data_IF_821632497934
#
_entry.id   IF_821632497934
#
_cell.length_a   1.000
_cell.length_b   1.000
_cell.length_c   1.000
_cell.angle_alpha   90.00
_cell.angle_beta   90.00
_cell.angle_gamma   90.00
#
_symmetry.space_group_name_H-M   'P 1'
#
loop_
_entity.id
_entity.type
_entity.pdbx_description
1 polymer ?
#
# COMPACT_ATOMS: atom_id res chain seq x y z
N UNK A 1 6.89 -13.99 18.55
CA UNK A 1 7.47 -13.03 19.26
C UNK A 1 6.41 -11.64 19.08
N UNK A 2 6.16 -11.11 20.03
CA UNK A 2 4.90 -9.77 20.22
C UNK A 2 4.78 -8.85 19.57
N UNK A 3 4.59 -8.49 18.40
CA UNK A 3 4.59 -7.37 17.73
C UNK A 3 3.85 -5.93 18.13
N UNK A 4 5.06 -5.40 19.04
CA UNK A 4 4.78 -4.47 19.99
C UNK A 4 6.02 -3.54 20.20
N UNK A 5 6.98 -3.78 19.48
CA UNK A 5 8.29 -3.17 19.42
C UNK A 5 8.21 -2.17 18.22
N UNK A 6 8.13 -0.68 18.08
CA UNK A 6 7.44 -0.31 17.43
C UNK A 6 8.47 -0.14 15.95
N UNK A 7 9.49 -1.03 15.86
CA UNK A 7 10.54 -0.87 14.67
C UNK A 7 9.57 -1.88 13.93
N UNK A 8 9.64 -0.99 12.80
CA UNK A 8 9.09 -1.99 11.69
C UNK A 8 9.74 -3.22 10.87
N UNK A 9 8.80 -4.15 11.03
CA UNK A 9 9.88 -5.15 10.31
C UNK A 9 9.40 -5.15 8.55
N UNK A 10 10.03 -5.66 7.39
CA UNK A 10 9.98 -5.77 6.71
C UNK A 10 9.84 -7.26 5.91
N UNK A 11 8.61 -7.15 5.21
CA UNK A 11 8.01 -8.25 5.05
C UNK A 11 9.13 -8.98 2.75
N UNK A 12 8.84 -7.82 2.38
CA UNK A 12 9.89 -8.39 1.05
C UNK A 12 10.47 -7.24 0.41
N UNK A 13 11.09 -7.48 -0.88
CA UNK A 13 11.93 -6.55 -1.22
C UNK A 13 11.48 -4.92 -1.92
N UNK A 14 9.83 -5.26 -2.44
CA UNK A 14 9.41 -3.89 -3.04
C UNK A 14 8.99 -2.97 -1.63
N UNK A 15 8.78 -3.72 -0.21
CA UNK A 15 8.31 -2.85 1.24
C UNK A 15 9.44 -2.32 1.39
N UNK A 16 10.89 -3.08 1.35
CA UNK A 16 12.06 -2.45 1.53
C UNK A 16 12.71 -1.15 0.72
N UNK A 17 12.19 -1.32 -0.96
CA UNK A 17 12.74 -0.04 -1.65
C UNK A 17 11.77 0.55 -1.30
N UNK A 18 10.43 0.63 -1.14
CA UNK A 18 8.85 1.41 -1.06
C UNK A 18 10.08 2.70 0.39
N UNK A 19 10.83 1.61 1.59
CA UNK A 19 10.73 2.26 2.49
C UNK A 19 11.81 3.39 2.56
N UNK A 20 12.99 2.79 1.95
CA UNK A 20 14.10 3.60 1.00
C UNK A 20 14.03 4.76 0.37
N UNK A 21 12.95 4.39 -0.58
CA UNK A 21 12.54 5.76 -1.07
C UNK A 21 11.84 7.26 -0.66
N UNK A 22 11.21 6.58 0.45
CA UNK A 22 10.38 7.54 1.61
C UNK A 22 11.03 8.01 2.45
N UNK A 23 12.20 7.29 2.96
CA UNK A 23 13.03 7.77 3.96
C UNK A 23 14.51 8.39 3.66
N UNK A 24 14.60 9.59 3.47
CA UNK A 24 16.25 10.53 3.70
C UNK A 24 16.98 9.43 4.14
N UNK A 25 16.74 9.25 5.43
CA UNK A 25 17.57 8.85 6.70
C UNK A 25 17.35 7.31 6.75
N UNK A 26 17.50 6.42 6.79
CA UNK A 26 17.40 4.83 6.75
C UNK A 26 18.03 4.24 7.71
N UNK A 27 18.02 3.53 8.49
CA UNK A 27 19.05 2.07 9.14
C UNK A 27 18.38 0.98 9.05
N UNK A 28 19.40 -0.04 7.88
CA UNK A 28 18.52 -1.56 7.69
C UNK A 28 19.00 -2.45 8.63
N UNK A 29 18.37 -3.12 9.79
CA UNK A 29 19.04 -3.91 10.59
C UNK A 29 18.28 -5.33 10.16
N UNK A 30 19.59 -5.52 9.72
CA UNK A 30 19.53 -7.18 9.12
C UNK A 30 19.71 -8.17 10.59
N UNK A 31 18.71 -8.91 11.13
CA UNK A 31 18.34 -9.88 12.28
C UNK A 31 17.71 -11.24 11.21
N UNK A 32 17.95 -12.27 12.52
CA UNK A 32 17.49 -13.30 12.75
C UNK A 32 17.06 -13.79 14.05
N UNK A 33 15.88 -14.84 13.80
CA UNK A 33 15.30 -15.14 15.30
C UNK A 33 16.05 -16.20 16.35
N UNK A 34 16.43 -16.85 15.41
CA UNK A 34 17.68 -17.77 15.95
C UNK A 34 19.56 -17.04 16.74
N UNK A 35 19.29 -16.15 15.84
CA UNK A 35 20.20 -15.16 16.12
C UNK A 35 20.78 -14.70 17.88
N UNK A 36 21.74 -15.22 18.66
CA UNK A 36 21.44 -14.84 20.40
C UNK A 36 22.29 -13.47 20.26
N UNK A 37 23.39 -12.71 19.78
CA UNK A 37 23.62 -12.17 19.24
C UNK A 37 22.30 -10.68 18.91
N UNK A 38 21.43 -10.83 17.85
CA UNK A 38 20.51 -10.17 17.61
C UNK A 38 19.49 -9.49 18.82
N UNK A 39 19.32 -10.92 19.23
CA UNK A 39 18.23 -10.47 20.31
C UNK A 39 19.19 -10.12 21.92
N UNK A 40 20.12 -10.39 22.00
CA UNK A 40 21.14 -9.58 23.02
C UNK A 40 21.27 -7.48 22.76
N UNK A 41 21.11 -7.41 21.55
CA UNK A 41 21.28 -5.89 20.88
C UNK A 41 19.82 -5.38 20.87
N UNK A 42 18.53 -6.44 20.52
CA UNK A 42 17.31 -5.46 20.36
C UNK A 42 16.88 -4.96 21.00
N UNK A 43 17.06 -4.95 22.85
CA UNK A 43 16.67 -3.70 23.55
C UNK A 43 17.52 -2.88 23.71
N UNK A 44 18.60 -2.94 23.34
CA UNK A 44 19.05 -1.19 23.11
C UNK A 44 19.42 -0.61 21.48
N UNK A 45 18.59 -1.23 20.59
CA UNK A 45 18.48 -0.83 19.21
C UNK A 45 16.78 -0.04 19.14
N UNK A 46 15.84 -0.68 19.86
CA UNK A 46 14.42 -0.35 20.51
C UNK A 46 14.56 1.15 21.42
N UNK A 47 15.64 1.30 22.12
CA UNK A 47 15.76 2.16 23.26
C UNK A 47 16.34 3.35 22.33
N UNK A 48 17.13 3.34 21.57
CA UNK A 48 17.58 4.16 20.67
C UNK A 48 16.77 4.83 19.74
N UNK A 49 15.81 4.01 19.42
CA UNK A 49 14.93 4.25 18.39
C UNK A 49 13.62 4.90 18.75
N UNK A 50 13.44 4.75 20.21
CA UNK A 50 12.56 5.36 20.72
C UNK A 50 12.78 7.17 21.44
N UNK A 51 14.57 7.33 21.31
CA UNK A 51 14.88 8.37 21.70
C UNK A 51 14.85 9.36 21.10
N UNK A 52 14.62 10.76 21.32
CA UNK A 52 14.03 12.00 20.47
C UNK A 52 15.24 12.46 19.71
N UNK A 53 16.72 12.41 20.02
CA UNK A 53 17.35 12.73 19.98
C UNK A 53 17.46 11.41 18.24
N UNK A 54 17.07 10.63 17.71
CA UNK A 54 16.68 9.94 16.73
C UNK A 54 15.48 10.22 16.00
N UNK A 55 14.82 11.15 15.83
CA UNK A 55 13.49 11.00 15.46
C UNK A 55 13.37 10.82 13.95
N UNK A 56 14.16 11.60 13.03
CA UNK A 56 14.43 11.69 12.02
C UNK A 56 14.74 10.38 11.18
N UNK A 57 15.08 9.52 11.70
CA UNK A 57 15.88 8.55 10.97
C UNK A 57 14.71 7.33 11.29
N UNK A 58 14.31 6.51 9.78
CA UNK A 58 13.92 5.30 10.33
C UNK A 58 14.94 4.21 10.97
N UNK A 59 14.31 3.07 11.95
CA UNK A 59 15.13 1.89 11.71
C UNK A 59 14.37 1.10 10.82
N UNK A 60 14.42 -0.02 10.29
CA UNK A 60 13.99 -0.74 9.86
C UNK A 60 14.26 -2.34 10.33
N UNK A 61 13.64 -3.64 10.41
CA UNK A 61 14.12 -5.12 10.98
C UNK A 61 13.83 -5.69 9.32
N UNK A 62 14.82 -6.56 8.95
CA UNK A 62 14.95 -7.77 8.16
C UNK A 62 15.02 -8.49 8.26
N UNK A 63 14.58 -9.69 8.59
CA UNK A 63 14.54 -11.00 9.30
C UNK A 63 15.29 -11.64 7.79
N UNK A 64 16.46 -12.39 7.96
CA UNK A 64 17.02 -13.26 7.00
C UNK A 64 16.59 -14.29 6.30
N UNK A 65 15.47 -15.04 7.59
CA UNK A 65 14.88 -16.11 6.75
C UNK A 65 13.94 -15.94 5.92
N UNK A 66 13.29 -14.74 5.93
CA UNK A 66 11.92 -14.11 5.32
C UNK A 66 12.21 -13.44 4.26
N UNK A 67 13.30 -12.23 3.85
CA UNK A 67 13.56 -11.53 3.29
C UNK A 67 15.60 -12.26 2.82
N UNK A 68 15.26 -13.01 2.71
CA UNK A 68 16.52 -14.22 1.17
C UNK A 68 17.27 -12.79 -0.06
N UNK A 69 16.03 -12.41 -0.70
CA UNK A 69 16.56 -11.73 -1.83
C UNK A 69 16.94 -10.50 -1.19
N UNK A 70 16.96 -9.97 0.21
CA UNK A 70 17.08 -8.55 0.14
C UNK A 70 18.69 -8.58 0.65
N UNK A 71 18.30 -10.03 1.62
CA UNK A 71 19.72 -10.72 2.01
C UNK A 71 20.82 -10.43 0.57
N UNK A 72 20.65 -11.74 -0.07
CA UNK A 72 21.32 -11.57 -1.57
C UNK A 72 21.75 -10.34 -1.68
N UNK A 73 21.35 -9.46 -2.32
CA UNK A 73 21.04 -8.29 -2.60
C UNK A 73 22.18 -7.32 -2.07
N UNK A 74 22.37 -7.45 -1.13
CA UNK A 74 22.90 -6.43 -0.58
C UNK A 74 24.09 -7.39 0.04
N UNK A 75 24.41 -8.58 -0.20
CA UNK A 75 25.44 -9.34 0.54
C UNK A 75 25.49 -9.31 2.13
N UNK A 76 24.48 -10.14 2.76
CA UNK A 76 24.35 -10.05 4.48
C UNK A 76 25.27 -11.06 4.21
N UNK A 77 26.08 -11.81 5.01
CA UNK A 77 26.76 -12.78 5.23
C UNK A 77 26.83 -13.25 6.99
N UNK A 78 26.19 -12.04 7.52
CA UNK A 78 25.78 -12.76 9.08
C UNK A 78 25.28 -11.81 9.57
N UNK A 79 24.72 -12.29 10.80
CA UNK A 79 24.13 -11.36 11.59
C UNK A 79 24.21 -10.77 12.88
N UNK A 80 23.90 -9.98 14.22
CA UNK A 80 22.99 -8.77 13.01
C UNK A 80 24.22 -7.80 12.24
N UNK A 81 23.47 -7.17 11.41
CA UNK A 81 24.33 -6.58 10.25
C UNK A 81 23.48 -5.36 10.24
N UNK A 82 24.16 -4.02 10.48
CA UNK A 82 23.11 -2.68 10.08
C UNK A 82 23.88 -1.82 8.91
N UNK A 83 22.92 -1.30 7.68
CA UNK A 83 23.21 -1.18 6.48
C UNK A 83 22.48 0.66 7.36
N UNK A 84 23.83 1.63 6.66
CA UNK A 84 23.04 3.44 6.79
C UNK A 84 22.81 3.55 5.59
N UNK A 85 22.03 4.50 5.06
CA UNK A 85 21.48 4.71 4.01
C UNK A 85 20.96 6.32 4.06
N UNK A 86 21.51 6.93 3.02
CA UNK A 86 21.23 8.57 2.71
C UNK A 86 20.56 8.64 1.03
N UNK A 87 19.33 8.80 0.89
CA UNK A 87 19.11 8.88 -0.12
C UNK A 87 19.51 7.80 -0.79
N UNK A 88 18.72 7.01 -0.30
CA UNK A 88 18.46 5.38 -1.38
C UNK A 88 19.91 4.58 -1.45
N UNK A 89 21.27 5.55 -0.68
CA UNK A 89 22.64 4.91 -1.54
C UNK A 89 22.95 5.16 0.49
N UNK A 90 23.74 3.27 -0.11
CA UNK A 90 24.44 2.97 1.59
C UNK A 90 25.25 3.36 1.44
N UNK A 91 25.69 4.31 2.52
CA UNK A 91 26.65 5.02 2.78
C UNK A 91 27.53 4.76 4.41
N UNK A 92 27.45 3.65 5.01
CA UNK A 92 27.74 3.20 5.57
C UNK A 92 27.28 1.74 6.52
N UNK A 93 28.48 0.91 6.65
CA UNK A 93 27.85 -1.04 7.13
C UNK A 93 28.19 -0.86 8.31
N UNK A 94 27.85 -1.98 8.98
CA UNK A 94 28.47 -2.54 10.57
C UNK A 94 28.15 -3.95 10.57
N UNK A 95 29.11 -5.06 10.63
CA UNK A 95 28.55 -5.77 11.09
C UNK A 95 28.83 -5.94 12.50
N UNK A 96 27.89 -6.54 13.43
CA UNK A 96 27.62 -6.90 14.63
C UNK A 96 27.29 -5.39 15.93
N UNK A 97 26.57 -5.43 16.69
CA UNK A 97 25.71 -4.53 17.57
C UNK A 97 27.26 -4.18 18.44
N UNK A 98 28.03 -3.20 17.82
CA UNK A 98 29.10 -2.70 18.58
C UNK A 98 29.23 -1.48 18.94
N UNK A 99 30.42 -0.46 19.73
CA UNK A 99 29.97 0.80 19.85
C UNK A 99 30.00 1.74 18.58
N UNK A 100 30.62 1.49 17.74
CA UNK A 100 30.66 1.94 16.41
C UNK A 100 29.05 2.42 16.24
N UNK A 101 28.05 1.55 16.21
CA UNK A 101 26.57 1.35 15.84
C UNK A 101 26.35 3.03 16.41
N UNK A 102 26.39 3.07 17.80
CA UNK A 102 25.91 4.61 18.30
C UNK A 102 26.78 5.25 17.73
N UNK A 103 27.99 6.02 17.22
CA UNK A 103 28.35 6.69 16.81
C UNK A 103 28.05 6.64 15.12
N UNK A 104 28.13 5.75 14.41
CA UNK A 104 27.14 6.21 12.86
C UNK A 104 25.92 6.25 13.38
N UNK A 105 25.26 5.96 13.79
CA UNK A 105 23.68 6.44 14.14
C UNK A 105 23.91 8.27 14.55
N UNK A 106 25.03 8.27 15.14
CA UNK A 106 25.13 9.80 15.81
C UNK A 106 25.13 10.51 14.64
N UNK A 107 26.41 10.24 14.18
CA UNK A 107 26.51 10.97 12.38
C UNK A 107 25.34 11.20 11.81
N UNK A 108 24.64 9.96 11.59
CA UNK A 108 23.30 10.09 10.89
C UNK A 108 22.15 11.02 11.10
N UNK A 109 22.11 11.27 12.62
CA UNK A 109 21.17 12.08 13.24
C UNK A 109 21.66 13.43 13.34
N UNK A 110 22.97 13.57 13.02
CA UNK A 110 23.65 15.01 13.17
C UNK A 110 23.23 15.84 11.18
N UNK A 111 23.39 14.69 10.43
CA UNK A 111 22.75 15.19 9.14
C UNK A 111 21.46 15.10 8.88
N UNK A 112 20.65 14.36 9.48
CA UNK A 112 19.20 14.39 9.85
C UNK A 112 18.72 15.26 10.51
N UNK A 113 19.44 16.06 11.43
CA UNK A 113 18.90 17.30 11.83
C UNK A 113 19.39 19.15 11.57
N UNK A 114 20.31 19.02 10.50
CA UNK A 114 20.55 19.76 9.70
C UNK A 114 20.03 20.00 8.32
N UNK A 115 19.27 18.59 8.73
CA UNK A 115 18.34 18.86 6.80
C UNK A 115 17.07 19.22 7.24
N UNK A 116 16.97 20.80 6.93
CA UNK A 116 14.85 20.96 6.96
C UNK A 116 14.34 20.43 6.32
N UNK A 117 14.66 19.79 5.37
CA UNK A 117 13.26 18.67 4.49
C UNK A 117 13.29 17.65 4.86
N UNK A 118 13.77 17.15 6.03
CA UNK A 118 13.30 15.68 7.07
C UNK A 118 12.48 16.43 8.34
N UNK A 119 11.41 15.95 8.37
CA UNK A 119 10.43 15.63 9.13
C UNK A 119 10.84 14.56 10.16
N UNK A 120 10.31 14.69 11.58
CA UNK A 120 10.62 14.05 12.98
C UNK A 120 9.26 12.46 12.53
N UNK A 121 9.98 11.21 12.77
CA UNK A 121 9.32 9.97 12.60
C UNK A 121 8.01 10.29 13.47
N UNK A 122 7.85 10.53 14.47
CA UNK A 122 6.88 11.32 15.63
C UNK A 122 5.52 12.10 15.12
N UNK A 123 6.35 13.18 14.32
CA UNK A 123 5.81 14.41 14.13
C UNK A 123 4.76 14.21 12.23
N UNK A 124 5.34 12.73 11.54
CA UNK A 124 5.16 12.24 10.41
C UNK A 124 4.06 12.28 10.79
N UNK A 125 2.66 13.15 10.70
CA UNK A 125 1.62 13.17 9.93
C UNK A 125 2.19 12.19 8.39
N UNK A 126 1.82 11.00 8.52
CA UNK A 126 2.77 10.05 7.12
C UNK A 126 2.15 10.62 6.04
N UNK A 127 3.66 11.22 5.75
CA UNK A 127 3.67 11.93 4.21
C UNK A 127 3.19 10.58 2.90
N UNK A 128 1.92 11.13 2.29
CA UNK A 128 1.46 10.24 1.30
C UNK A 128 1.52 8.92 2.07
N UNK A 129 1.88 7.76 2.62
CA UNK A 129 2.00 6.51 2.62
C UNK A 129 0.82 6.13 3.61
N UNK A 130 0.80 6.60 4.70
CA UNK A 130 -0.32 6.27 6.00
C UNK A 130 -1.39 7.28 5.96
N UNK A 131 -1.58 8.75 5.31
CA UNK A 131 -2.54 8.96 6.05
C UNK A 131 -3.88 8.43 5.47
N UNK A 132 -4.58 7.77 4.29
CA UNK A 132 -5.28 7.08 4.13
C UNK A 132 -5.06 5.63 5.18
N UNK A 133 -4.21 5.04 5.09
CA UNK A 133 -4.33 3.79 6.03
C UNK A 133 -4.87 3.94 7.22
N UNK A 134 -4.72 5.37 7.70
CA UNK A 134 -5.17 5.31 9.14
C UNK A 134 -7.16 5.67 8.92
N UNK A 135 -7.19 6.36 7.97
CA UNK A 135 -8.60 6.53 7.76
C UNK A 135 -9.59 4.71 7.22
N UNK A 136 -8.56 4.01 6.53
CA UNK A 136 -8.96 2.62 6.24
C UNK A 136 -8.97 1.46 7.39
N UNK A 137 -8.22 1.80 9.30
CA UNK A 137 -7.61 0.98 9.57
C UNK A 137 -8.75 -0.32 10.16
N UNK A 138 -10.00 0.65 10.01
CA UNK A 138 -11.14 0.11 10.77
C UNK A 138 -11.92 -1.29 9.54
N UNK A 139 -11.58 -0.83 8.73
CA UNK A 139 -12.13 -1.99 7.15
C UNK A 139 -11.25 -3.12 7.09
N UNK A 140 -9.82 -2.49 7.74
CA UNK A 140 -8.47 -4.20 7.88
C UNK A 140 -8.93 -5.23 9.26
N UNK A 141 -9.15 -6.19 8.59
CA UNK A 141 -9.70 -7.36 10.08
C UNK A 141 -8.71 -7.75 10.15
N UNK A 142 -8.68 -8.15 11.55
CA UNK A 142 -7.27 -8.65 12.21
C UNK A 142 -6.37 -9.59 10.92
N UNK A 143 -4.78 -9.79 11.10
CA UNK A 143 -4.43 -10.80 10.25
C UNK A 143 -4.43 -9.71 8.84
N UNK A 144 -5.03 -8.92 8.69
CA UNK A 144 -5.14 -9.06 7.23
C UNK A 144 -4.42 -7.29 6.66
N UNK A 145 -3.74 -7.22 5.36
CA UNK A 145 -3.22 -6.15 5.25
C UNK A 145 -3.58 -5.60 3.72
N UNK A 146 -3.05 -4.38 3.52
CA UNK A 146 -3.50 -3.86 2.11
C UNK A 146 -2.48 -4.06 1.21
N UNK A 147 -3.09 -5.37 -0.38
CA UNK A 147 -2.27 -5.74 -1.03
C UNK A 147 -1.94 -4.97 -2.33
N UNK A 148 -2.17 -3.97 -2.48
CA UNK A 148 -1.94 -2.89 -3.43
C UNK A 148 -0.42 -2.80 -3.50
N UNK A 149 0.84 -3.10 -2.33
CA UNK A 149 2.11 -3.32 -2.88
C UNK A 149 2.45 -4.14 -3.72
N UNK A 150 1.41 -5.40 -3.47
CA UNK A 150 1.66 -6.63 -4.52
C UNK A 150 1.52 -6.60 -6.26
N UNK A 151 0.58 -5.37 -6.49
CA UNK A 151 0.45 -5.04 -7.69
C UNK A 151 1.64 -4.82 -8.53
N UNK A 152 1.26 -5.19 -9.97
CA UNK A 152 2.05 -5.86 -11.04
C UNK A 152 1.69 -4.81 -11.83
N UNK A 153 1.96 -2.97 -11.34
CA UNK A 153 2.02 -1.72 -12.05
C UNK A 153 2.29 -1.63 -13.57
N UNK A 154 3.62 -2.60 -14.01
CA UNK A 154 4.19 -2.32 -15.51
C UNK A 154 2.92 -2.95 -16.48
N UNK A 155 1.88 -4.06 -15.88
CA UNK A 155 0.86 -4.43 -16.28
C UNK A 155 -0.29 -4.08 -16.40
N UNK A 156 -0.59 -3.34 -15.16
CA UNK A 156 -1.99 -2.90 -14.82
C UNK A 156 -2.86 -2.00 -16.11
N UNK A 157 -3.59 -2.07 -15.89
CA UNK A 157 -4.73 -1.56 -17.13
C UNK A 157 -5.71 -0.52 -16.72
N UNK A 158 -6.05 0.32 -16.63
CA UNK A 158 -6.86 1.10 -16.67
C UNK A 158 -8.34 1.59 -18.42
N UNK A 159 -8.86 1.72 -18.45
CA UNK A 159 -9.76 1.67 -19.49
C UNK A 159 -10.97 2.09 -19.14
N UNK A 160 -11.13 3.75 -20.33
CA UNK A 160 -12.11 4.25 -19.71
C UNK A 160 -11.80 5.12 -18.76
N UNK A 161 -11.21 5.72 -18.34
CA UNK A 161 -10.46 6.34 -17.50
C UNK A 161 -9.34 7.75 -17.41
N UNK A 162 -9.61 8.19 -17.25
CA UNK A 162 -8.93 9.93 -17.35
C UNK A 162 -8.33 10.14 -15.68
N UNK A 163 -7.80 10.83 -15.55
CA UNK A 163 -6.84 11.36 -14.18
C UNK A 163 -7.72 12.57 -14.01
N UNK A 164 -8.82 13.62 -13.00
CA UNK A 164 -9.44 14.45 -13.13
C UNK A 164 -8.51 15.45 -13.22
N UNK A 165 -7.49 15.66 -12.03
CA UNK A 165 -6.73 17.13 -12.30
C UNK A 165 -5.68 16.82 -13.12
N UNK A 166 -5.17 18.49 -13.79
CA UNK A 166 -4.06 18.43 -14.86
C UNK A 166 -2.88 18.08 -14.51
N UNK A 167 -2.58 17.66 -13.24
CA UNK A 167 -0.90 17.67 -13.32
C UNK A 167 -1.20 16.32 -12.82
N UNK A 168 -1.87 15.27 -12.44
CA UNK A 168 -1.92 14.00 -12.66
C UNK A 168 -1.55 13.02 -13.57
N UNK A 169 -0.47 12.21 -13.83
CA UNK A 169 -0.17 12.53 -15.11
C UNK A 169 -0.84 10.38 -15.75
N UNK A 170 -1.15 9.71 -14.75
CA UNK A 170 -1.60 8.42 -15.52
C UNK A 170 -2.73 8.26 -14.32
N UNK A 171 -3.85 7.79 -14.70
CA UNK A 171 -5.32 6.92 -14.53
C UNK A 171 -4.86 5.51 -13.40
N UNK A 172 -3.87 5.03 -14.06
CA UNK A 172 -3.53 3.39 -12.84
C UNK A 172 -3.03 4.08 -11.85
N UNK A 173 -2.74 4.80 -11.33
CA UNK A 173 -2.43 5.90 -10.05
C UNK A 173 -3.20 5.71 -8.95
N UNK A 174 -4.26 5.61 -9.67
CA UNK A 174 -6.00 5.15 -8.40
C UNK A 174 -5.51 3.97 -7.52
N UNK A 175 -4.53 2.98 -7.68
CA UNK A 175 -4.63 1.78 -7.23
C UNK A 175 -3.08 1.81 -6.42
N UNK A 176 -2.39 3.17 -6.61
CA UNK A 176 -1.03 3.38 -6.14
C UNK A 176 -1.28 3.08 -4.48
N UNK A 177 -0.86 2.97 -3.90
CA UNK A 177 -0.50 3.73 -2.15
C UNK A 177 0.05 4.87 -2.06
N UNK A 178 0.90 5.13 -2.44
CA UNK A 178 1.77 6.35 -2.08
C UNK A 178 1.06 7.58 -2.60
N UNK A 179 0.21 7.39 -3.79
CA UNK A 179 -0.16 8.76 -4.75
C UNK A 179 -0.91 9.69 -4.19
N UNK A 180 -0.64 10.89 -4.14
CA UNK A 180 -1.37 11.80 -3.82
C UNK A 180 -2.11 12.35 -4.41
N UNK A 181 -3.62 12.95 -4.63
CA UNK A 181 -4.20 13.53 -5.53
C UNK A 181 -4.70 13.14 -6.81
N UNK A 182 -5.20 11.64 -6.67
CA UNK A 182 -5.53 10.51 -7.78
C UNK A 182 -6.72 10.48 -7.58
N UNK A 183 -6.98 11.65 -7.92
CA UNK A 183 -8.94 11.32 -8.12
C UNK A 183 -8.91 11.24 -10.11
N UNK A 184 -9.99 9.94 -10.25
CA UNK A 184 -10.06 9.85 -11.97
C UNK A 184 -11.09 9.39 -12.10
N UNK A 185 -11.84 10.15 -13.40
CA UNK A 185 -13.27 9.59 -13.68
C UNK A 185 -13.35 9.31 -15.09
N UNK A 186 -14.57 8.96 -15.45
CA UNK A 186 -14.59 8.04 -17.15
C UNK A 186 -14.63 8.81 -17.88
N UNK A 187 -14.40 8.62 -19.17
CA UNK A 187 -14.25 9.15 -20.44
C UNK A 187 -15.86 9.74 -20.95
N UNK A 188 -15.70 8.35 -21.98
CA UNK A 188 -16.78 8.69 -22.47
C UNK A 188 -18.33 8.08 -22.21
N UNK A 189 -18.30 7.47 -20.92
CA UNK A 189 -19.35 6.49 -20.52
C UNK A 189 -19.19 6.58 -19.18
N UNK A 190 -20.36 5.82 -18.50
CA UNK A 190 -20.24 5.93 -16.73
C UNK A 190 -19.63 4.50 -16.13
N UNK A 191 -18.83 3.85 -17.26
CA UNK A 191 -18.09 2.63 -17.40
C UNK A 191 -16.35 2.33 -16.75
N UNK A 192 -15.87 2.32 -15.94
CA UNK A 192 -14.49 1.74 -15.93
C UNK A 192 -14.12 0.69 -15.64
N UNK A 193 -13.20 0.00 -16.41
CA UNK A 193 -12.26 -1.14 -15.80
C UNK A 193 -10.89 -1.04 -15.62
N UNK A 194 -10.48 -1.84 -14.66
CA UNK A 194 -9.43 -2.03 -14.10
C UNK A 194 -8.91 -3.06 -14.03
N UNK A 195 -7.91 -3.95 -14.82
CA UNK A 195 -6.94 -4.91 -14.94
C UNK A 195 -6.10 -4.64 -13.84
N UNK A 196 -6.04 -5.93 -12.94
CA UNK A 196 -4.91 -5.38 -11.87
C UNK A 196 -4.53 -7.11 -11.56
N UNK A 197 -2.83 -6.75 -12.27
CA UNK A 197 -1.95 -8.69 -11.92
C UNK A 197 -1.60 -8.17 -10.56
N UNK A 198 -1.03 -9.67 -10.17
CA UNK A 198 -0.75 -9.47 -8.99
C UNK A 198 0.85 -10.22 -9.01
N UNK A 199 1.79 -9.81 -8.61
CA UNK A 199 3.17 -10.22 -7.90
C UNK A 199 3.62 -11.56 -8.07
N UNK A 200 2.66 -11.99 -6.67
CA UNK A 200 2.18 -13.27 -6.24
C UNK A 200 0.92 -13.42 -5.98
N UNK A 201 0.67 -15.29 -5.85
CA UNK A 201 -0.93 -15.49 -5.64
C UNK A 201 -1.28 -14.46 -3.99
N UNK A 202 -2.17 -13.92 -4.23
CA UNK A 202 -2.76 -12.96 -2.75
C UNK A 202 -4.35 -14.28 -2.34
N UNK A 203 -4.63 -13.82 -1.45
CA UNK A 203 -6.11 -14.16 -0.82
C UNK A 203 -6.74 -12.20 -0.80
N UNK A 204 -7.99 -12.33 -1.29
CA UNK A 204 -8.49 -11.08 -1.65
C UNK A 204 -10.01 -11.01 -0.68
N UNK A 205 -9.90 -10.50 0.27
CA UNK A 205 -10.85 -9.91 0.96
C UNK A 205 -12.20 -8.95 0.69
N UNK A 206 -11.41 -7.60 0.45
CA UNK A 206 -12.30 -6.85 0.03
C UNK A 206 -11.66 -5.80 -0.47
N UNK A 207 -12.70 -4.99 -1.73
CA UNK A 207 -12.12 -4.19 -2.01
C UNK A 207 -12.89 -2.61 -1.93
N UNK A 208 -11.69 -1.58 -0.93
CA UNK A 208 -12.17 -0.35 -1.05
C UNK A 208 -12.03 0.71 -2.04
N UNK A 209 -13.33 1.40 -2.29
CA UNK A 209 -12.84 2.63 -3.42
C UNK A 209 -13.67 3.96 -2.35
N UNK A 210 -12.85 4.87 -2.71
CA UNK A 210 -13.06 5.98 -2.20
C UNK A 210 -13.85 7.05 -3.21
N UNK A 211 -15.15 7.65 -2.73
CA UNK A 211 -15.39 8.17 -3.54
C UNK A 211 -15.30 10.02 -3.03
N UNK A 212 -14.93 10.85 -3.83
CA UNK A 212 -14.11 11.77 -3.79
C UNK A 212 -15.46 13.09 -3.37
N UNK A 213 -14.76 13.80 -2.45
CA UNK A 213 -15.52 15.33 -2.17
C UNK A 213 -16.04 15.75 -3.24
N UNK A 214 -16.36 15.93 -4.28
CA UNK A 214 -16.52 17.10 -5.00
C UNK A 214 -16.86 18.50 -5.00
N UNK A 215 -15.42 19.44 -4.68
CA UNK A 215 -15.87 20.84 -4.83
C UNK A 215 -14.64 21.34 -6.19
N UNK A 216 -15.71 22.07 -6.89
CA UNK A 216 -15.03 22.36 -7.82
C UNK A 216 -13.27 23.33 -7.62
N UNK A 217 -12.27 23.01 -8.34
CA UNK A 217 -10.92 23.47 -7.99
C UNK A 217 -10.38 23.92 -9.43
N UNK A 218 -9.95 24.96 -9.38
CA UNK A 218 -9.31 25.60 -10.25
C UNK A 218 -8.47 24.97 -11.34
N UNK A 219 -8.13 23.08 -11.20
CA UNK A 219 -7.11 22.73 -11.78
C UNK A 219 -7.58 21.40 -11.87
N UNK A 220 -9.09 20.85 -11.94
CA UNK A 220 -9.53 20.03 -13.21
C UNK A 220 -9.40 19.66 -14.39
N UNK A 221 -9.80 18.88 -14.83
CA UNK A 221 -10.05 18.86 -16.31
C UNK A 221 -11.40 19.02 -16.66
N UNK A 222 -12.40 18.51 -15.82
CA UNK A 222 -13.65 18.51 -16.15
C UNK A 222 -14.32 20.19 -15.24
N UNK A 223 -14.65 20.64 -15.90
CA UNK A 223 -15.35 22.23 -15.81
C UNK A 223 -16.09 22.40 -14.24
N UNK A 224 -16.82 22.82 -13.82
CA UNK A 224 -17.53 23.04 -12.74
C UNK A 224 -18.87 22.59 -13.18
N UNK A 225 -19.24 23.04 -14.27
CA UNK A 225 -20.88 22.56 -14.81
C UNK A 225 -21.05 21.39 -15.11
N UNK A 226 -20.03 20.61 -15.72
CA UNK A 226 -19.91 19.34 -15.69
C UNK A 226 -19.60 18.13 -14.28
N UNK A 227 -18.71 18.96 -13.39
CA UNK A 227 -18.50 18.48 -12.10
C UNK A 227 -19.70 18.10 -11.68
N UNK A 228 -21.21 19.32 -11.21
CA UNK A 228 -21.89 19.36 -10.84
C UNK A 228 -23.11 18.48 -11.41
N UNK A 229 -23.39 18.93 -12.80
CA UNK A 229 -24.73 18.19 -13.42
C UNK A 229 -23.99 16.85 -14.33
N UNK A 230 -22.68 16.48 -14.31
CA UNK A 230 -22.59 15.23 -15.31
C UNK A 230 -21.36 14.70 -14.11
N UNK A 231 -21.72 14.33 -13.00
CA UNK A 231 -21.12 13.24 -12.78
C UNK A 231 -21.20 12.88 -10.63
N UNK A 232 -20.85 11.45 -11.23
CA UNK A 232 -21.58 10.97 -9.95
C UNK A 232 -20.57 9.93 -9.52
N UNK A 233 -21.26 9.19 -8.19
CA UNK A 233 -20.15 8.08 -7.32
C UNK A 233 -20.41 6.65 -8.44
N UNK A 234 -19.76 6.30 -7.87
CA UNK A 234 -19.96 4.64 -8.12
C UNK A 234 -21.44 3.68 -7.97
N UNK A 235 -21.95 3.25 -8.85
CA UNK A 235 -23.46 2.38 -8.26
C UNK A 235 -23.03 1.12 -8.64
N UNK A 236 -22.32 0.45 -9.60
CA UNK A 236 -22.34 -1.25 -9.04
C UNK A 236 -20.49 -1.44 -9.62
N UNK A 237 -20.44 -2.18 -8.80
CA UNK A 237 -18.82 -2.52 -8.49
C UNK A 237 -19.15 -4.42 -8.84
N UNK A 238 -18.62 -4.66 -10.17
CA UNK A 238 -18.44 -6.62 -9.97
C UNK A 238 -16.55 -6.70 -10.53
N UNK A 239 -16.37 -7.70 -10.34
CA UNK A 239 -15.02 -8.09 -9.57
C UNK A 239 -14.99 -9.92 -10.14
N UNK A 240 -14.08 -10.30 -10.84
CA UNK A 240 -13.74 -11.28 -11.75
C UNK A 240 -12.17 -11.55 -11.32
N UNK A 241 -11.48 -12.59 -10.69
CA UNK A 241 -10.17 -12.76 -10.38
C UNK A 241 -9.83 -14.47 -11.60
N UNK A 242 -8.40 -14.29 -11.69
CA UNK A 242 -7.89 -15.08 -12.64
C UNK A 242 -8.45 -15.15 -13.96
N UNK A 243 -9.00 -14.08 -14.68
CA UNK A 243 -8.95 -14.04 -16.10
C UNK A 243 -7.76 -14.26 -16.97
N UNK A 244 -7.78 -14.44 -18.10
CA UNK A 244 -6.33 -15.01 -19.22
C UNK A 244 -6.10 -13.69 -19.31
N UNK A 245 -6.78 -12.61 -19.70
CA UNK A 245 -6.73 -11.58 -20.00
C UNK A 245 -7.83 -10.21 -19.34
N UNK A 246 -7.74 -9.00 -19.66
CA UNK A 246 -8.50 -7.82 -19.33
C UNK A 246 -9.63 -7.93 -20.47
N UNK A 247 -10.70 -7.58 -19.34
CA UNK A 247 -11.87 -8.32 -20.06
C UNK A 247 -12.38 -6.98 -21.17
N UNK A 248 -13.54 -7.26 -22.06
CA UNK A 248 -14.03 -6.19 -22.79
C UNK A 248 -15.05 -5.81 -21.85
N UNK A 249 -15.80 -4.31 -21.84
CA UNK A 249 -16.87 -4.31 -21.25
C UNK A 249 -18.26 -4.66 -21.45
N UNK A 250 -17.92 -5.67 -22.79
CA UNK A 250 -19.35 -6.36 -23.23
C UNK A 250 -19.13 -7.72 -22.08
N UNK A 251 -17.90 -8.16 -22.17
CA UNK A 251 -18.37 -9.41 -21.15
C UNK A 251 -18.57 -8.90 -19.72
N UNK A 252 -17.58 -7.79 -19.46
CA UNK A 252 -18.75 -7.12 -17.68
C UNK A 252 -20.29 -7.34 -17.54
N UNK A 253 -21.09 -7.08 -18.22
CA UNK A 253 -22.61 -7.32 -18.85
C UNK A 253 -22.82 -8.45 -18.14
N UNK A 254 -22.10 -9.49 -18.35
CA UNK A 254 -22.36 -11.11 -18.35
C UNK A 254 -22.60 -11.34 -16.62
N UNK A 255 -23.36 -12.03 -16.28
CA UNK A 255 -23.55 -12.79 -15.18
C UNK A 255 -22.57 -13.86 -14.60
N UNK A 256 -21.37 -13.47 -15.15
CA UNK A 256 -20.23 -14.60 -14.35
C UNK A 256 -19.29 -13.68 -13.06
N UNK A 257 -19.40 -13.05 -12.73
CA UNK A 257 -18.72 -12.34 -12.06
C UNK A 257 -18.80 -12.93 -10.52
N UNK A 258 -17.56 -13.09 -10.23
CA UNK A 258 -16.77 -14.14 -8.85
C UNK A 258 -17.83 -13.36 -7.91
N UNK A 259 -17.79 -11.91 -7.78
CA UNK A 259 -18.57 -10.66 -7.09
C UNK A 259 -19.04 -9.55 -7.45
N UNK A 260 -20.27 -9.22 -7.42
CA UNK A 260 -21.32 -8.44 -7.73
C UNK A 260 -21.85 -7.97 -6.64
N UNK A 261 -21.84 -6.36 -6.60
CA UNK A 261 -22.56 -5.46 -5.68
C UNK A 261 -23.09 -4.19 -6.16
N UNK A 262 -24.26 -3.75 -5.69
CA UNK A 262 -25.15 -2.61 -5.69
C UNK A 262 -24.41 -2.11 -4.74
N UNK A 263 -23.87 -0.21 -5.21
CA UNK A 263 -23.61 0.59 -4.08
C UNK A 263 -25.41 1.49 -4.01
N UNK A 264 -25.10 2.35 -2.70
CA UNK A 264 -26.43 3.23 -2.39
C UNK A 264 -26.17 4.20 -3.85
N UNK A 265 -27.50 4.65 -4.13
CA UNK A 265 -27.59 5.43 -5.23
C UNK A 265 -27.16 7.13 -4.85
N UNK A 266 -27.50 7.25 -3.56
CA UNK A 266 -26.53 8.67 -2.80
C UNK A 266 -25.50 8.06 -1.93
N UNK A 267 -24.62 7.77 -2.55
CA UNK A 267 -23.01 7.44 -2.35
C UNK A 267 -22.40 8.25 -1.21
N UNK A 268 -22.21 8.46 0.04
CA UNK A 268 -21.60 9.73 0.25
C UNK A 268 -20.14 9.86 -0.30
N UNK A 269 -19.30 10.71 0.52
CA UNK A 269 -17.68 10.96 0.17
C UNK A 269 -17.23 10.06 1.04
N UNK A 270 -16.16 9.49 0.75
CA UNK A 270 -15.37 8.73 1.39
C UNK A 270 -14.98 7.37 1.46
N UNK A 271 -14.46 6.63 2.00
CA UNK A 271 -14.56 5.06 1.97
C UNK A 271 -15.67 3.80 1.93
N UNK A 272 -15.91 3.14 0.79
CA UNK A 272 -16.91 2.10 0.98
C UNK A 272 -16.47 0.68 0.71
N UNK A 273 -16.35 -0.16 1.55
CA UNK A 273 -16.22 -1.13 1.41
C UNK A 273 -16.62 -2.40 0.24
N UNK A 274 -16.50 -3.10 -0.72
CA UNK A 274 -16.91 -3.76 -1.23
C UNK A 274 -16.25 -5.36 -0.85
N UNK A 275 -16.94 -6.12 -0.24
CA UNK A 275 -17.15 -7.24 0.86
C UNK A 275 -16.78 -8.17 -0.01
N UNK A 276 -15.95 -8.84 -0.88
CA UNK A 276 -15.71 -10.37 -1.00
C UNK A 276 -16.00 -11.41 -0.63
N UNK A 277 -16.72 -12.45 -1.56
CA UNK A 277 -16.84 -13.80 -1.00
C UNK A 277 -15.55 -14.03 -1.03
N UNK A 278 -15.19 -14.02 -0.18
CA UNK A 278 -13.32 -14.66 0.89
C UNK A 278 -13.44 -16.07 -0.30
N UNK A 279 -14.12 -16.99 0.22
CA UNK A 279 -14.09 -18.54 -0.88
C UNK A 279 -13.88 -18.25 -2.12
N UNK A 280 -13.98 -17.41 -2.83
CA UNK A 280 -13.81 -17.51 -4.24
C UNK A 280 -12.99 -16.61 -4.41
N UNK A 281 -12.00 -16.25 -3.54
CA UNK A 281 -10.63 -15.14 -4.21
C UNK A 281 -9.61 -15.84 -3.45
N UNK A 282 -9.39 -17.45 -2.76
CA UNK A 282 -7.86 -17.92 -2.49
C UNK A 282 -6.68 -17.49 -2.65
N UNK A 283 -7.07 -17.72 -4.05
CA UNK A 283 -5.59 -17.90 -4.98
C UNK A 283 -5.89 -17.24 -5.86
N UNK A 284 -5.37 -15.85 -6.04
CA UNK A 284 -6.17 -14.81 -6.89
C UNK A 284 -4.40 -14.03 -7.63
N UNK A 285 -4.20 -14.27 -8.87
CA UNK A 285 -3.36 -13.83 -9.22
C UNK A 285 -3.42 -12.38 -9.97
N UNK A 286 -4.59 -12.06 -10.77
CA UNK A 286 -5.33 -10.89 -11.38
C UNK A 286 -6.45 -10.54 -10.90
N UNK A 287 -6.85 -9.38 -11.02
CA UNK A 287 -8.51 -8.89 -11.06
C UNK A 287 -8.88 -8.10 -11.73
N UNK A 288 -10.42 -8.41 -12.67
CA UNK A 288 -10.69 -7.36 -13.08
C UNK A 288 -11.92 -6.78 -12.69
N UNK A 289 -11.83 -5.45 -12.39
CA UNK A 289 -12.52 -4.14 -11.05
C UNK A 289 -13.13 -3.76 -12.07
N UNK A 290 -14.47 -4.22 -12.32
CA UNK A 290 -15.45 -3.03 -13.11
C UNK A 290 -16.33 -2.35 -12.41
N UNK A 291 -15.86 -0.79 -12.65
CA UNK A 291 -16.55 -0.20 -12.12
C UNK A 291 -17.88 0.27 -13.08
N UNK A 292 -19.08 1.03 -12.58
CA UNK A 292 -20.33 1.63 -13.22
C UNK A 292 -20.80 2.76 -12.30
N UNK A 293 -21.48 3.49 -13.39
CA UNK A 293 -22.66 4.85 -12.62
C UNK A 293 -23.95 4.13 -12.68
N UNK A 294 -24.83 4.92 -11.68
CA UNK A 294 -26.04 4.84 -12.28
C UNK A 294 -26.71 5.14 -13.36
N UNK A 295 -26.70 6.10 -13.96
CA UNK A 295 -26.53 7.12 -14.93
C UNK A 295 -25.09 7.02 -15.95
N UNK A 296 -25.76 6.20 -17.48
CA UNK A 296 -24.83 5.70 -18.41
C UNK A 296 -24.03 7.18 -19.12
N UNK A 297 -24.95 8.66 -19.09
CA UNK A 297 -24.37 9.60 -20.09
C UNK A 297 -23.58 10.50 -18.46
N UNK A 298 -22.58 10.02 -17.82
CA UNK A 298 -22.13 10.47 -16.55
C UNK A 298 -21.34 10.23 -16.02
N UNK A 299 -20.30 11.23 -15.83
CA UNK A 299 -18.82 10.47 -15.71
C UNK A 299 -18.99 10.07 -14.08
N UNK A 300 -18.06 8.70 -13.51
CA UNK A 300 -17.98 7.84 -12.59
C UNK A 300 -17.10 8.17 -11.58
N UNK A 301 -17.03 8.95 -10.34
CA UNK A 301 -15.88 9.24 -10.24
C UNK A 301 -15.06 8.50 -9.14
N UNK A 302 -13.59 8.11 -9.28
CA UNK A 302 -13.15 7.24 -8.25
C UNK A 302 -11.97 7.78 -7.87
N UNK A 303 -12.31 8.01 -6.43
CA UNK A 303 -11.08 8.95 -5.95
C UNK A 303 -9.17 8.20 -5.35
N UNK A 304 -9.92 6.74 -5.16
CA UNK A 304 -8.93 5.58 -4.83
C UNK A 304 -9.69 4.23 -5.00
N UNK A 305 -8.68 3.54 -5.41
CA UNK A 305 -8.72 1.82 -4.93
C UNK A 305 -7.81 1.09 -4.01
N UNK A 306 -8.17 0.48 -3.15
CA UNK A 306 -7.48 -0.54 -2.28
C UNK A 306 -7.99 -1.78 -1.86
N UNK A 307 -6.88 -2.90 -2.06
CA UNK A 307 -7.42 -3.88 -1.97
C UNK A 307 -7.09 -4.78 -0.47
N UNK A 308 -7.60 -5.16 -0.10
CA UNK A 308 -7.50 -5.82 1.41
C UNK A 308 -7.34 -7.42 1.55
N UNK A 309 -6.63 -7.97 1.94
CA UNK A 309 -5.90 -9.37 1.84
C UNK A 309 -4.74 -10.13 2.55
N UNK A 310 -4.25 -10.66 1.99
CA UNK A 310 -2.98 -11.49 2.39
C UNK A 310 -2.28 -11.93 1.21
N UNK A 311 -0.97 -11.02 1.21
CA UNK A 311 0.15 -11.95 0.35
C UNK A 311 1.08 -12.97 0.92
N UNK A 312 1.13 -13.67 -0.43
CA UNK A 312 1.87 -15.28 -0.71
C UNK A 312 0.92 -16.46 0.16
N UNK A 313 1.62 -17.63 0.16
CA UNK A 313 1.60 -18.37 0.59
C UNK A 313 1.39 -18.30 2.63
N UNK A 314 0.47 -17.23 2.98
CA UNK A 314 0.20 -17.79 4.50
C UNK A 314 0.59 -19.31 4.68
N UNK A 315 1.96 -19.72 5.29
CA UNK A 315 1.44 -21.15 5.92
C UNK A 315 1.16 -21.19 7.33
N UNK A 316 0.51 -20.03 8.14
CA UNK A 316 0.22 -19.87 9.02
C UNK A 316 -1.60 -20.19 8.98
N UNK A 317 -1.64 -22.13 9.23
CA UNK A 317 -3.02 -22.05 9.37
C UNK A 317 -3.07 -21.80 11.00
N UNK A 318 -3.50 -20.80 11.80
CA UNK A 318 -3.79 -20.60 12.73
C UNK A 318 -5.73 -20.19 12.86
N UNK A 319 -6.16 -21.68 13.14
CA UNK A 319 -7.47 -22.22 13.79
C UNK A 319 -8.17 -20.81 13.57
N UNK A 320 -9.38 -20.59 12.82
CA UNK A 320 -10.36 -19.96 12.96
C UNK A 320 -11.41 -20.86 13.79
N UNK A 321 -11.34 -19.86 15.03
CA UNK A 321 -12.05 -20.25 16.46
C UNK A 321 -13.73 -20.18 15.86
N UNK A 322 -14.47 -20.87 15.36
CA UNK A 322 -16.24 -20.55 15.54
C UNK A 322 -16.52 -19.96 16.68
N UNK A 323 -16.83 -18.66 16.27
CA UNK A 323 -17.72 -18.39 17.42
C UNK A 323 -19.35 -18.57 17.25
N UNK A 324 -19.74 -20.29 17.99
CA UNK A 324 -21.25 -20.41 18.08
C UNK A 324 -20.85 -19.64 19.36
N UNK A 325 -22.11 -19.01 19.27
CA UNK A 325 -23.37 -18.68 20.36
C UNK A 325 -24.45 -17.79 19.70
#
# INVERSE_FOLDING_TARGET
MSDNDGIHFVKNEIEFNRILASKKYLVANFTASWCGPCQASKPAVDSLYEDAKYKKIEIVRIDLDDCQAIARKYNITSVPTFLFFESQKEIDRLKGFTPQFKTALDKLSEKAAADSSVVDRTNQESTAAGGYIKEIASYIPKGFEVVNDAIHFGETVALNVMPLYKKSSEAKLVLKPLSENVTVYTDADSQALFFVPLNHICKIYSVLVKVAKLEALEETELDADEIADESQAPNLVKVWANKPAVLSFEDCTASDALHEERLSENLEPGWHEIKLKYVRFQNVQNLNIFVDGADEDSHTIIEKIVIIGLTGESTEHTAIQQEEE
#
